data_IF_425285890907
#
_entry.id   IF_425285890907
#
_cell.length_a   1.000
_cell.length_b   1.000
_cell.length_c   1.000
_cell.angle_alpha   90.00
_cell.angle_beta   90.00
_cell.angle_gamma   90.00
#
_symmetry.space_group_name_H-M   'P 1'
#
loop_
_entity.id
_entity.type
_entity.pdbx_description
1 polymer ?
#
# COMPACT_ATOMS: atom_id res chain seq x y z
N UNK A 1 -4.40 5.85 -15.13
CA UNK A 1 -3.23 4.41 -14.82
C UNK A 1 -3.25 5.52 -13.07
N UNK A 2 -2.80 4.55 -12.24
CA UNK A 2 -3.70 4.83 -10.67
C UNK A 2 -1.87 4.38 -10.58
N UNK A 3 -1.32 4.82 -9.52
CA UNK A 3 0.42 4.72 -8.94
C UNK A 3 -0.41 3.73 -7.38
N UNK A 4 0.26 2.63 -7.65
CA UNK A 4 -0.37 1.86 -6.17
C UNK A 4 1.12 1.22 -5.97
N UNK A 5 0.95 1.42 -4.07
CA UNK A 5 1.84 0.66 -3.61
C UNK A 5 1.61 -0.64 -2.45
N UNK A 6 2.00 -1.55 -2.46
CA UNK A 6 1.74 -3.06 -1.55
C UNK A 6 2.15 -2.71 -0.31
N UNK A 7 1.62 -2.52 0.72
CA UNK A 7 1.77 -3.08 2.35
C UNK A 7 1.93 -3.65 3.00
N UNK A 8 2.49 -4.60 3.59
CA UNK A 8 2.38 -5.45 4.57
C UNK A 8 2.53 -5.24 6.00
N UNK A 9 1.56 -5.33 7.07
CA UNK A 9 1.42 -5.37 8.05
C UNK A 9 2.15 -6.17 8.98
N UNK A 10 2.43 -6.04 10.37
CA UNK A 10 2.62 -6.84 11.11
C UNK A 10 1.81 -8.35 11.18
N UNK A 11 0.74 -8.07 11.07
CA UNK A 11 -0.57 -9.09 11.50
C UNK A 11 -0.11 -10.17 9.64
N UNK A 12 0.16 -11.38 10.19
CA UNK A 12 0.20 -12.33 9.27
C UNK A 12 -1.06 -12.33 7.69
N UNK A 13 -0.59 -12.61 6.56
CA UNK A 13 -1.72 -13.44 5.87
C UNK A 13 -1.91 -12.17 4.69
N UNK A 14 -1.94 -10.64 4.74
CA UNK A 14 -2.40 -9.86 3.54
C UNK A 14 -1.63 -8.87 3.24
N UNK A 15 -1.14 -8.32 2.12
CA UNK A 15 -0.54 -6.91 1.16
C UNK A 15 -1.29 -6.31 0.93
N UNK A 16 -1.83 -5.19 1.58
CA UNK A 16 -2.62 -4.41 1.10
C UNK A 16 -2.09 -3.05 -0.16
N UNK A 17 -2.99 -2.75 -0.50
CA UNK A 17 -2.43 -1.26 -1.78
C UNK A 17 -3.11 -0.29 -0.93
N UNK A 18 -2.00 1.26 -1.61
CA UNK A 18 -2.07 2.08 -0.90
C UNK A 18 -1.87 2.66 -1.94
N UNK A 19 -2.37 3.74 -2.30
CA UNK A 19 -2.12 5.21 -3.35
C UNK A 19 -0.66 5.77 -2.32
N UNK A 20 0.22 6.13 -3.02
CA UNK A 20 1.93 6.70 -2.87
C UNK A 20 1.44 8.51 -2.58
N UNK A 21 0.45 8.79 -2.59
CA UNK A 21 -0.17 10.39 -2.36
C UNK A 21 1.41 11.20 -2.65
N UNK A 22 2.00 11.11 -3.70
CA UNK A 22 2.91 11.64 -4.33
C UNK A 22 4.41 11.49 -3.58
N UNK A 23 4.31 10.51 -2.56
CA UNK A 23 5.77 10.70 -1.60
C UNK A 23 6.39 9.20 -2.33
N UNK A 24 8.07 9.80 -2.40
CA UNK A 24 8.98 8.60 -3.25
C UNK A 24 9.34 7.76 -1.88
N UNK A 25 8.51 6.52 -2.06
CA UNK A 25 8.89 5.21 -1.75
C UNK A 25 8.73 4.24 -2.20
N UNK A 26 10.09 3.43 -1.59
CA UNK A 26 10.77 2.57 -2.53
C UNK A 26 10.33 0.97 -1.44
N UNK A 27 10.79 -0.31 -1.96
CA UNK A 27 10.26 -1.46 -1.57
C UNK A 27 11.34 -2.02 -0.43
N UNK A 28 10.92 -2.09 1.02
CA UNK A 28 11.96 -2.20 2.34
C UNK A 28 11.62 -0.89 2.62
N UNK A 29 11.23 0.50 2.56
CA UNK A 29 10.52 1.71 3.08
C UNK A 29 9.14 1.21 4.04
N UNK A 30 9.87 1.72 5.36
CA UNK A 30 8.59 1.08 6.78
C UNK A 30 7.93 2.85 6.29
N UNK A 31 6.05 2.48 6.17
CA UNK A 31 5.23 3.78 6.31
C UNK A 31 4.51 3.64 6.97
N UNK A 32 3.69 4.42 7.80
CA UNK A 32 2.51 4.91 8.63
C UNK A 32 1.41 5.05 7.86
N UNK A 33 0.75 4.21 7.56
CA UNK A 33 -0.96 4.29 6.98
C UNK A 33 -2.26 4.53 7.84
N UNK A 34 -3.19 5.25 7.43
CA UNK A 34 -4.53 5.36 7.71
C UNK A 34 -5.12 4.06 7.11
N UNK A 35 -5.64 3.23 8.47
CA UNK A 35 -6.45 2.28 7.89
C UNK A 35 -8.12 2.33 8.74
N UNK A 36 -9.36 1.94 8.48
CA UNK A 36 -10.59 2.41 9.09
C UNK A 36 -10.19 1.60 10.24
N UNK A 37 -9.19 1.05 11.26
CA UNK A 37 -9.07 0.75 12.30
C UNK A 37 -7.93 1.65 13.07
N UNK A 38 -7.69 3.17 12.54
CA UNK A 38 -6.50 3.90 13.00
C UNK A 38 -5.43 3.96 11.91
N UNK A 39 -4.34 3.93 12.47
CA UNK A 39 -3.16 5.01 12.16
C UNK A 39 -2.30 3.06 12.40
N UNK A 40 -1.73 2.73 10.82
CA UNK A 40 -0.82 1.40 11.01
C UNK A 40 0.46 1.41 10.98
N UNK A 41 1.21 0.75 11.15
CA UNK A 41 2.59 0.45 11.03
C UNK A 41 2.63 -0.75 9.67
N UNK A 42 3.03 -0.64 8.59
CA UNK A 42 3.51 -1.22 7.75
C UNK A 42 5.08 -1.33 6.99
N UNK A 43 5.15 -2.05 6.13
CA UNK A 43 6.54 -1.93 5.36
C UNK A 43 6.09 -2.65 3.77
N UNK A 44 6.52 -1.68 2.85
CA UNK A 44 6.36 -1.47 1.35
C UNK A 44 7.23 -2.47 1.05
N UNK A 45 6.69 -4.07 0.76
CA UNK A 45 6.37 -4.85 0.13
C UNK A 45 6.68 -4.97 -1.54
N UNK A 46 5.64 -4.40 -1.92
CA UNK A 46 5.76 -3.65 -3.81
C UNK A 46 5.59 -2.22 -3.74
N UNK A 47 7.16 -1.80 -3.95
CA UNK A 47 7.12 -0.54 -4.62
C UNK A 47 6.65 0.22 -5.97
N UNK A 48 6.76 1.55 -6.12
CA UNK A 48 5.53 2.32 -6.84
C UNK A 48 5.23 1.24 -8.12
N UNK A 49 4.21 0.76 -8.30
CA UNK A 49 3.65 0.44 -9.62
C UNK A 49 2.46 0.96 -10.15
N UNK A 50 2.54 1.21 -11.47
CA UNK A 50 1.06 1.76 -12.33
C UNK A 50 0.01 0.53 -12.66
N UNK A 51 -1.02 0.81 -12.77
CA UNK A 51 -1.87 0.00 -12.87
C UNK A 51 -3.45 0.36 -13.29
N UNK A 52 -3.73 -0.40 -14.18
CA UNK A 52 -5.00 0.10 -15.05
C UNK A 52 -6.38 -0.21 -13.80
N UNK A 53 -7.09 1.18 -13.65
CA UNK A 53 -8.61 0.80 -12.65
C UNK A 53 -9.13 -0.52 -12.35
N UNK A 54 -9.16 -1.44 -13.71
CA UNK A 54 -9.95 -2.54 -13.77
C UNK A 54 -8.47 -3.62 -13.11
N UNK A 55 -7.60 -3.19 -12.36
CA UNK A 55 -7.03 -4.46 -11.45
C UNK A 55 -6.50 -3.61 -9.62
N UNK A 56 -7.18 -2.75 -9.75
CA UNK A 56 -7.68 -2.28 -8.63
C UNK A 56 -8.64 -2.76 -7.70
N UNK A 57 -8.59 -4.61 -7.15
CA UNK A 57 -9.90 -4.38 -6.16
C UNK A 57 -9.39 -3.90 -4.75
N UNK A 58 -10.91 -2.46 -4.66
CA UNK A 58 -11.16 -1.97 -3.51
C UNK A 58 -11.47 -3.09 -2.14
N UNK A 59 -10.83 -2.98 -0.78
CA UNK A 59 -11.61 -3.43 0.38
C UNK A 59 -13.01 -3.11 0.42
N UNK A 60 -13.51 -3.61 0.36
CA UNK A 60 -15.19 -3.74 0.95
C UNK A 60 -15.00 -3.52 2.29
#
# INVERSE_FOLDING_TARGET
>A
MIKIIGVKFRKPGKVYYFDPTGFTVQKGDHVIVETARGVEYGTVVLGPKEVTDDQVVQPL
#
